data_IF_869906381208
#
_entry.id   IF_869906381208
#
_cell.length_a   1.000
_cell.length_b   1.000
_cell.length_c   1.000
_cell.angle_alpha   90.00
_cell.angle_beta   90.00
_cell.angle_gamma   90.00
#
_symmetry.space_group_name_H-M   'P 1'
#
loop_
_entity.id
_entity.type
_entity.pdbx_description
1 polymer ?
#
# COMPACT_ATOMS: atom_id res chain seq x y z
N UNK A 1 6.50 -21.81 -7.91
CA UNK A 1 6.72 -20.15 -8.42
C UNK A 1 5.58 -19.09 -7.68
N UNK A 2 6.30 -18.88 -6.62
CA UNK A 2 5.80 -17.32 -5.81
C UNK A 2 6.30 -16.43 -6.43
N UNK A 3 5.15 -15.54 -6.93
CA UNK A 3 5.81 -14.69 -7.99
C UNK A 3 5.24 -13.30 -7.43
N UNK A 4 6.59 -12.73 -7.84
CA UNK A 4 6.22 -11.29 -7.60
C UNK A 4 6.04 -10.55 -6.48
N UNK A 5 4.70 -10.03 -6.16
CA UNK A 5 4.17 -9.41 -5.22
C UNK A 5 4.30 -9.83 -4.41
N UNK A 6 4.84 -10.85 -3.59
CA UNK A 6 4.86 -11.57 -2.32
C UNK A 6 4.03 -11.53 -1.13
N UNK A 7 4.35 -11.88 -0.10
CA UNK A 7 3.68 -11.86 1.54
C UNK A 7 2.54 -10.24 1.37
N UNK A 8 3.01 -9.78 0.88
CA UNK A 8 2.26 -7.95 1.08
C UNK A 8 1.10 -7.99 0.50
N UNK A 9 0.72 -8.72 -0.81
CA UNK A 9 -0.40 -8.29 -1.38
C UNK A 9 -1.13 -9.67 -1.65
N UNK A 10 -0.63 -10.91 -1.15
CA UNK A 10 -0.95 -11.93 -1.18
C UNK A 10 -2.45 -12.00 -1.14
N UNK A 11 -2.89 -11.77 -0.18
CA UNK A 11 -4.26 -11.18 -0.02
C UNK A 11 -5.12 -10.35 0.00
N UNK A 12 -4.56 -9.54 -1.26
CA UNK A 12 -4.95 -8.02 -2.31
C UNK A 12 -4.98 -8.47 -3.52
N UNK A 13 -5.71 -9.52 -4.01
CA UNK A 13 -4.98 -9.86 -5.83
C UNK A 13 -5.44 -8.34 -6.63
N UNK A 14 -7.03 -7.81 -6.17
CA UNK A 14 -7.21 -6.48 -7.02
C UNK A 14 -6.39 -5.58 -6.83
N UNK A 15 -5.21 -4.91 -6.15
CA UNK A 15 -4.31 -4.40 -5.98
C UNK A 15 -2.82 -4.67 -6.87
N UNK A 16 -2.91 -5.55 -6.65
CA UNK A 16 -2.00 -6.57 -7.60
C UNK A 16 -1.76 -6.00 -9.03
N UNK A 17 -3.12 -6.35 -9.55
CA UNK A 17 -3.38 -6.19 -10.56
C UNK A 17 -3.52 -4.85 -11.18
N UNK A 18 -4.02 -4.35 -10.20
CA UNK A 18 -4.33 -2.33 -10.92
C UNK A 18 -2.44 -1.91 -10.62
N UNK A 19 -1.56 -2.38 -10.03
CA UNK A 19 -0.34 -1.99 -9.92
C UNK A 19 0.49 -3.08 -10.90
N UNK A 20 0.28 -4.02 -11.77
CA UNK A 20 0.43 -4.76 -12.91
C UNK A 20 0.43 -3.82 -13.91
N UNK A 21 -1.15 -3.27 -14.18
CA UNK A 21 -1.62 -2.81 -15.16
C UNK A 21 -1.26 -1.28 -15.15
N UNK A 22 -0.61 -0.61 -14.27
CA UNK A 22 0.08 0.48 -13.49
C UNK A 22 1.62 0.47 -14.47
N UNK A 23 2.10 -0.79 -14.81
CA UNK A 23 3.96 -0.77 -14.84
C UNK A 23 4.50 -0.94 -13.94
N UNK A 24 3.53 -0.96 -12.04
CA UNK A 24 4.57 -0.77 -11.22
C UNK A 24 4.84 -2.28 -10.86
N UNK A 25 6.33 -2.63 -11.11
CA UNK A 25 6.40 -4.21 -10.36
C UNK A 25 6.63 -4.29 -9.19
N UNK A 26 6.31 -5.13 -8.49
CA UNK A 26 6.18 -5.91 -7.07
C UNK A 26 7.66 -5.04 -6.48
N UNK A 27 8.73 -5.23 -6.92
CA UNK A 27 10.80 -4.74 -6.35
C UNK A 27 10.22 -3.11 -6.01
N UNK A 28 9.66 -2.48 -7.42
CA UNK A 28 9.36 -1.27 -6.97
C UNK A 28 8.49 -0.57 -5.91
N UNK A 29 7.11 -1.20 -6.03
CA UNK A 29 6.01 -1.32 -4.88
C UNK A 29 7.14 -1.49 -2.98
N UNK A 30 7.64 -2.40 -3.41
CA UNK A 30 8.42 -2.82 -1.95
C UNK A 30 9.97 -1.79 -1.76
N UNK A 31 10.20 -1.33 -2.38
CA UNK A 31 11.42 -0.72 -2.17
C UNK A 31 10.74 1.32 -2.09
N UNK A 32 9.45 1.35 -2.40
CA UNK A 32 8.41 2.43 -2.06
C UNK A 32 8.08 2.06 -0.91
N UNK A 33 7.91 0.85 -0.24
CA UNK A 33 6.65 0.93 0.91
C UNK A 33 5.74 0.84 0.82
N UNK A 34 5.01 0.50 -0.05
CA UNK A 34 3.26 0.10 -0.35
C UNK A 34 2.88 -0.41 0.62
N UNK A 35 1.56 -0.76 1.32
CA UNK A 35 1.42 -1.02 2.60
C UNK A 35 -0.30 -1.46 1.90
N UNK A 36 -1.14 -2.49 1.33
CA UNK A 36 -2.22 -2.55 1.47
C UNK A 36 -3.00 -2.82 2.61
N UNK A 37 -4.00 -2.32 3.24
CA UNK A 37 -5.08 -2.12 3.95
C UNK A 37 -6.03 -2.59 3.90
N UNK A 38 -7.01 -3.47 5.13
CA UNK A 38 -7.80 -4.19 4.78
C UNK A 38 -9.12 -3.68 6.09
N UNK A 39 -8.75 -3.18 6.98
CA UNK A 39 -8.78 -2.96 8.23
C UNK A 39 -9.11 -1.18 8.69
N UNK A 40 -10.19 -0.33 8.82
CA UNK A 40 -10.30 0.97 9.38
C UNK A 40 -9.61 1.09 10.32
N UNK A 41 -9.15 0.28 11.67
CA UNK A 41 -8.91 0.71 12.98
C UNK A 41 -6.90 1.10 12.50
N UNK A 42 -6.43 0.50 11.41
CA UNK A 42 -5.14 0.95 11.12
C UNK A 42 -5.16 2.09 10.44
N UNK A 43 -6.20 3.01 9.38
CA UNK A 43 -6.49 4.08 8.95
C UNK A 43 -6.46 5.39 10.18
N UNK A 44 -7.69 5.11 10.84
CA UNK A 44 -7.54 5.25 12.63
C UNK A 44 -6.06 5.88 13.20
N UNK A 45 -5.51 4.57 13.01
CA UNK A 45 -3.92 5.12 14.22
C UNK A 45 -2.85 5.58 13.37
N UNK A 46 -3.35 6.09 11.70
CA UNK A 46 -2.46 6.75 11.46
C UNK A 46 -3.57 8.69 11.26
N UNK A 47 -4.80 8.66 11.73
CA UNK A 47 -5.04 9.80 11.58
C UNK A 47 -5.69 10.32 9.99
N UNK A 48 -6.20 8.77 9.44
CA UNK A 48 -7.52 9.08 8.75
C UNK A 48 -8.72 9.76 9.33
N UNK A 49 -9.05 10.43 8.42
CA UNK A 49 -10.41 10.88 8.92
C UNK A 49 -11.86 10.03 8.35
N UNK A 50 -12.74 9.86 8.90
CA UNK A 50 -13.99 8.78 9.12
C UNK A 50 -14.34 8.60 7.28
N UNK A 51 -14.29 9.94 7.31
CA UNK A 51 -14.74 9.74 5.66
C UNK A 51 -13.45 9.14 4.62
N UNK A 52 -12.39 9.09 5.16
CA UNK A 52 -11.26 8.81 4.51
C UNK A 52 -11.39 7.27 4.34
N UNK A 53 -11.56 6.50 5.79
CA UNK A 53 -11.29 5.38 6.16
C UNK A 53 -11.96 4.05 5.26
N UNK A 54 -11.37 4.17 3.93
CA UNK A 54 -12.10 3.32 2.96
C UNK A 54 -11.59 1.97 2.48
N UNK A 55 -11.80 0.40 2.61
CA UNK A 55 -10.88 -0.47 2.78
C UNK A 55 -11.82 -1.80 1.62
N UNK A 56 -11.07 -2.63 0.96
CA UNK A 56 -9.21 -2.45 0.81
C UNK A 56 -9.17 -1.07 0.44
N UNK A 57 -8.14 -0.72 0.70
CA UNK A 57 -6.92 0.47 0.23
C UNK A 57 -5.85 0.09 0.35
N UNK A 58 -5.12 1.27 -0.49
CA UNK A 58 -3.23 0.80 -0.90
C UNK A 58 -2.97 2.27 -0.05
N UNK A 59 -2.16 2.13 0.44
CA UNK A 59 -1.26 3.19 1.37
C UNK A 59 0.16 3.30 0.72
N UNK A 60 0.26 4.84 0.55
CA UNK A 60 1.20 4.89 -0.75
C UNK A 60 2.25 5.99 0.13
N UNK A 61 3.71 5.55 0.64
CA UNK A 61 3.95 6.73 1.45
C UNK A 61 4.66 7.70 0.96
N UNK A 62 4.25 9.10 1.30
CA UNK A 62 4.87 10.50 0.65
C UNK A 62 6.17 10.36 1.57
N UNK A 63 7.61 10.19 1.36
CA UNK A 63 8.74 10.61 1.91
C UNK A 63 9.36 11.96 1.87
N UNK A 64 10.05 12.21 3.31
CA UNK A 64 10.59 13.37 3.50
C UNK A 64 12.00 12.90 2.88
N UNK A 65 13.00 13.96 2.43
CA UNK A 65 14.07 13.99 1.83
C UNK A 65 14.91 13.01 2.90
N UNK A 66 14.91 12.50 3.74
CA UNK A 66 15.87 11.92 4.16
C UNK A 66 15.21 10.60 4.31
N UNK A 67 14.23 10.28 3.96
CA UNK A 67 13.64 8.92 3.57
C UNK A 67 12.06 8.60 4.43
N UNK A 68 12.38 9.13 5.33
CA UNK A 68 11.26 8.79 6.64
C UNK A 68 9.56 8.90 5.95
N UNK A 69 8.77 8.47 5.99
CA UNK A 69 7.85 8.88 5.85
C UNK A 69 6.73 9.71 6.79
N UNK A 70 6.35 10.80 5.70
CA UNK A 70 5.95 11.76 6.10
C UNK A 70 4.39 12.02 6.54
N UNK A 71 3.97 11.42 5.45
CA UNK A 71 2.29 10.75 5.55
C UNK A 71 1.92 9.48 4.67
N UNK A 72 0.66 9.25 4.54
CA UNK A 72 -0.01 8.56 3.26
C UNK A 72 -1.10 9.10 2.66
#
# INVERSE_FOLDING_TARGET
MSGGYGVVFENFPQHADLLAASGITPDHARARGYIPVDTKVRLEGIGVTKAGRNVPGLLIPQLRKDGSTWGY
#
